data_IF_534093083266
#
_entry.id   IF_534093083266
#
_cell.length_a   1.000
_cell.length_b   1.000
_cell.length_c   1.000
_cell.angle_alpha   90.00
_cell.angle_beta   90.00
_cell.angle_gamma   90.00
#
_symmetry.space_group_name_H-M   'P 1'
#
loop_
_entity.id
_entity.type
_entity.pdbx_description
1 polymer ?
#
# COMPACT_ATOMS: atom_id res chain seq x y z
N UNK A 1 -0.61 14.26 22.72
CA UNK A 1 0.54 13.38 21.86
C UNK A 1 0.55 14.63 20.10
N UNK A 2 2.02 14.32 19.93
CA UNK A 2 2.30 15.50 19.04
C UNK A 2 1.80 14.71 17.47
N UNK A 3 1.51 15.57 16.44
CA UNK A 3 1.54 15.29 15.18
C UNK A 3 2.68 15.58 14.21
N UNK A 4 3.20 14.91 13.39
CA UNK A 4 3.82 15.68 12.20
C UNK A 4 3.40 16.54 11.51
N UNK A 5 4.07 17.58 10.63
CA UNK A 5 3.53 18.04 9.53
C UNK A 5 4.14 17.63 8.25
N UNK A 6 3.64 17.48 7.60
CA UNK A 6 4.40 17.07 6.24
C UNK A 6 4.45 18.59 4.55
N UNK A 7 5.44 18.58 4.01
CA UNK A 7 5.82 19.38 3.17
C UNK A 7 4.74 18.27 1.57
N UNK A 8 5.05 19.20 0.80
CA UNK A 8 4.64 18.50 -0.50
C UNK A 8 5.68 17.50 -0.90
N UNK A 9 5.96 17.22 -0.76
CA UNK A 9 7.70 16.11 -0.86
C UNK A 9 7.14 14.74 0.44
N UNK A 10 6.42 14.94 0.90
CA UNK A 10 6.36 13.97 2.50
C UNK A 10 7.35 13.54 3.18
N UNK A 11 7.94 14.92 3.24
CA UNK A 11 9.38 15.42 4.49
C UNK A 11 8.54 16.00 5.80
N UNK A 12 8.84 15.97 6.87
CA UNK A 12 8.56 16.24 8.40
C UNK A 12 9.29 17.95 8.55
N UNK A 13 8.07 18.78 8.29
CA UNK A 13 8.49 20.12 8.94
C UNK A 13 8.26 20.45 10.28
N UNK A 14 7.52 19.52 10.98
CA UNK A 14 7.35 19.73 12.32
C UNK A 14 8.06 17.83 12.68
N UNK A 15 8.70 18.09 13.88
CA UNK A 15 8.56 16.81 14.61
C UNK A 15 7.40 15.86 15.45
N UNK A 16 6.62 14.64 15.30
CA UNK A 16 6.07 14.31 15.49
C UNK A 16 5.30 12.90 15.08
N UNK A 17 4.32 12.16 15.60
CA UNK A 17 3.62 10.75 15.33
C UNK A 17 2.42 11.42 13.74
N UNK A 18 2.90 10.08 12.98
CA UNK A 18 1.89 9.92 11.98
C UNK A 18 1.57 8.66 11.84
N UNK A 19 0.84 7.96 11.74
CA UNK A 19 0.53 6.95 10.78
C UNK A 19 0.54 6.64 9.65
N UNK A 20 1.26 5.67 9.04
CA UNK A 20 1.68 4.79 7.38
C UNK A 20 1.01 3.84 6.97
N UNK A 21 0.79 3.71 6.19
CA UNK A 21 0.27 2.42 5.71
C UNK A 21 1.48 1.47 4.85
N UNK A 22 1.79 0.38 4.91
CA UNK A 22 2.65 -0.35 4.59
C UNK A 22 2.40 -0.91 3.27
N UNK A 23 3.19 -1.13 2.33
CA UNK A 23 2.85 -2.19 1.27
C UNK A 23 3.95 -2.99 0.58
N UNK A 24 3.96 -3.74 -0.27
CA UNK A 24 4.74 -4.64 -0.33
C UNK A 24 5.44 -4.04 -1.72
N UNK A 25 6.65 -3.93 -1.49
CA UNK A 25 7.39 -3.59 -2.72
C UNK A 25 7.71 -4.26 -3.92
N UNK A 26 7.14 -4.90 -4.41
CA UNK A 26 7.17 -6.06 -5.55
C UNK A 26 5.60 -6.09 -5.97
N UNK A 27 4.79 -6.28 -5.19
CA UNK A 27 3.49 -6.53 -5.75
C UNK A 27 2.48 -5.32 -5.43
N UNK A 28 2.79 -4.09 -4.86
CA UNK A 28 2.11 -2.96 -4.10
C UNK A 28 1.32 -3.41 -3.28
N UNK A 29 0.96 -4.70 -2.81
CA UNK A 29 -0.08 -4.93 -1.99
C UNK A 29 -0.24 -4.34 -0.65
N UNK A 30 -1.22 -3.84 0.01
CA UNK A 30 -1.16 -2.89 1.05
C UNK A 30 -0.62 -4.51 2.05
N UNK A 31 -0.30 -3.90 3.34
CA UNK A 31 0.06 -5.21 4.19
C UNK A 31 -0.16 -4.72 5.61
N UNK A 32 0.05 -3.68 6.21
CA UNK A 32 -0.46 -2.98 7.51
C UNK A 32 -0.63 -1.71 7.37
N UNK A 33 -0.41 -1.00 8.69
CA UNK A 33 -0.46 0.14 9.41
C UNK A 33 0.47 0.52 10.41
N UNK A 34 1.58 1.06 10.50
CA UNK A 34 2.50 1.98 11.68
C UNK A 34 2.35 2.80 12.28
N UNK A 35 2.60 3.08 13.69
CA UNK A 35 2.95 4.75 13.96
C UNK A 35 4.64 4.80 13.88
N UNK A 36 4.56 5.65 13.51
CA UNK A 36 6.06 6.32 13.02
C UNK A 36 6.42 7.77 13.80
N UNK A 37 7.26 7.77 14.90
CA UNK A 37 7.66 9.21 15.30
C UNK A 37 8.85 9.89 13.69
N UNK A 38 8.74 10.56 13.44
CA UNK A 38 9.40 11.24 12.19
C UNK A 38 9.83 12.77 13.03
N UNK A 39 10.98 13.01 13.19
CA UNK A 39 12.06 14.16 13.20
C UNK A 39 11.88 15.06 11.90
N UNK A 40 12.41 16.51 12.19
CA UNK A 40 12.16 17.70 11.16
C UNK A 40 13.14 17.13 10.27
N UNK A 41 13.16 16.95 8.74
CA UNK A 41 14.09 16.52 7.75
C UNK A 41 13.76 14.99 7.24
N UNK A 42 13.26 14.29 8.45
CA UNK A 42 12.97 13.21 7.71
C UNK A 42 11.80 12.56 7.02
N UNK A 43 11.67 12.10 6.11
CA UNK A 43 10.92 11.72 5.01
C UNK A 43 9.84 10.31 5.71
N UNK A 44 8.23 10.13 4.90
CA UNK A 44 7.68 8.75 5.35
C UNK A 44 8.60 7.44 4.81
N UNK A 45 8.69 6.40 5.99
CA UNK A 45 9.13 5.33 5.48
C UNK A 45 9.13 5.04 3.98
N UNK A 46 10.16 3.93 3.40
CA UNK A 46 10.35 3.49 2.02
C UNK A 46 8.98 2.68 1.89
N UNK A 47 8.37 2.30 0.77
CA UNK A 47 7.41 1.36 0.92
C UNK A 47 6.38 1.52 1.70
N UNK A 48 5.83 3.04 2.17
CA UNK A 48 4.58 3.51 3.15
C UNK A 48 4.40 4.92 2.54
N UNK A 49 2.53 4.99 2.87
CA UNK A 49 2.07 6.40 2.11
C UNK A 49 1.52 6.48 3.62
N UNK A 50 1.11 7.86 3.74
CA UNK A 50 0.42 8.49 4.55
C UNK A 50 -1.71 8.61 3.98
N UNK A 51 -2.02 7.92 2.79
CA UNK A 51 -2.69 7.78 2.46
C UNK A 51 -3.81 6.60 2.86
N UNK A 52 -4.93 6.62 3.46
CA UNK A 52 -5.68 5.38 4.25
C UNK A 52 -5.78 4.89 2.93
N UNK A 53 -5.56 3.20 3.03
CA UNK A 53 -6.08 2.44 1.63
C UNK A 53 -7.30 2.42 1.88
N UNK A 54 -7.79 1.64 0.87
CA UNK A 54 -9.46 1.35 0.12
C UNK A 54 -10.34 0.75 1.61
N UNK A 55 -11.63 0.32 1.45
CA UNK A 55 -12.10 -0.62 2.36
C UNK A 55 -12.09 -1.91 1.46
N UNK A 56 -12.06 -3.16 2.58
CA UNK A 56 -11.54 -4.32 1.98
C UNK A 56 -12.97 -4.61 1.44
N UNK A 57 -12.53 -5.89 0.21
CA UNK A 57 -13.87 -5.71 -0.84
C UNK A 57 -13.67 -7.24 -1.43
N UNK A 58 -14.54 -8.17 -1.42
CA UNK A 58 -14.58 -9.23 -1.50
C UNK A 58 -13.87 -9.69 -3.22
N UNK A 59 -13.19 -10.69 -3.48
CA UNK A 59 -12.56 -10.97 -4.71
C UNK A 59 -11.41 -9.87 -5.30
N UNK A 60 -11.22 -9.51 -4.55
CA UNK A 60 -10.18 -8.01 -4.87
C UNK A 60 -8.81 -7.65 -3.73
N UNK A 61 -7.67 -7.64 -4.09
CA UNK A 61 -6.71 -7.67 -3.13
C UNK A 61 -6.56 -5.67 -3.45
N UNK A 62 -5.68 -5.04 -2.28
CA UNK A 62 -6.11 -3.47 -2.13
C UNK A 62 -4.45 -3.11 -3.01
N UNK A 63 -3.80 -2.67 -3.65
CA UNK A 63 -2.81 -2.64 -4.24
C UNK A 63 -2.49 -1.09 -4.35
N UNK A 64 -0.95 -0.47 -4.06
CA UNK A 64 -0.83 1.24 -4.59
C UNK A 64 -0.67 1.00 -6.44
N UNK A 65 -1.24 2.04 -6.81
CA UNK A 65 -1.26 2.30 -8.41
C UNK A 65 0.10 1.99 -8.89
N UNK A 66 0.25 2.13 -10.15
CA UNK A 66 1.83 1.47 -10.86
C UNK A 66 2.52 3.09 -10.81
N UNK A 67 1.96 3.84 -10.59
CA UNK A 67 2.98 5.48 -10.49
C UNK A 67 2.83 5.47 -8.71
N UNK A 68 2.54 4.68 -7.53
CA UNK A 68 2.43 4.83 -5.98
C UNK A 68 1.52 6.43 -5.52
N UNK A 69 0.34 6.73 -6.63
CA UNK A 69 -0.03 8.18 -6.38
C UNK A 69 -1.59 7.77 -5.70
N UNK A 70 -1.81 6.32 -5.79
CA UNK A 70 -3.22 6.42 -5.25
C UNK A 70 -3.49 4.48 -4.77
N UNK A 71 -4.36 3.76 -3.99
CA UNK A 71 -4.90 2.55 -3.61
C UNK A 71 -5.84 2.59 -5.47
N UNK A 72 -5.73 1.13 -5.56
CA UNK A 72 -6.70 0.69 -6.24
C UNK A 72 -6.70 -0.75 -6.08
N UNK A 73 -8.01 -1.49 -6.45
CA UNK A 73 -8.38 -2.64 -6.42
C UNK A 73 -7.81 -3.14 -7.27
N UNK A 74 -7.12 -4.43 -7.41
CA UNK A 74 -6.32 -6.17 -7.96
C UNK A 74 -8.07 -6.99 -8.39
N UNK A 75 -8.35 -7.73 -8.81
CA UNK A 75 -8.81 -8.84 -8.97
C UNK A 75 -7.40 -10.10 -8.71
N UNK A 76 -8.66 -10.66 -7.44
CA UNK A 76 -7.95 -11.77 -6.50
C UNK A 76 -7.74 -13.12 -7.15
N UNK A 77 -8.49 -12.83 -8.92
CA UNK A 77 -8.38 -14.28 -9.85
C UNK A 77 -6.85 -13.78 -10.86
N UNK A 78 -6.07 -13.28 -10.70
CA UNK A 78 -5.03 -13.70 -11.49
C UNK A 78 -4.03 -14.23 -10.91
N UNK A 79 -3.98 -15.39 -10.56
CA UNK A 79 -3.11 -16.12 -9.46
C UNK A 79 -3.98 -17.96 -9.53
N UNK A 80 -5.11 -18.00 -10.09
CA UNK A 80 -5.60 -19.39 -10.53
C UNK A 80 -5.96 -19.17 -11.90
N UNK A 81 -4.48 -19.67 -12.51
CA UNK A 81 -4.53 -19.88 -13.31
C UNK A 81 -4.65 -21.61 -13.72
N UNK A 82 -5.97 -21.83 -14.01
CA UNK A 82 -6.82 -23.30 -13.74
C UNK A 82 -5.95 -24.10 -14.80
N UNK A 83 -5.20 -24.54 -14.52
CA UNK A 83 -4.88 -26.17 -14.85
C UNK A 83 -6.19 -26.86 -15.80
N UNK A 84 -6.40 -26.37 -17.31
CA UNK A 84 -6.90 -27.05 -17.84
C UNK A 84 -6.73 -28.32 -18.09
N UNK A 85 -7.59 -29.38 -17.70
CA UNK A 85 -7.49 -30.61 -17.91
C UNK A 85 -8.11 -30.72 -18.97
N UNK A 86 -6.75 -30.56 -20.33
CA UNK A 86 -7.89 -31.34 -21.51
C UNK A 86 -7.63 -32.36 -21.36
N UNK A 87 -8.58 -32.91 -21.09
CA UNK A 87 -9.53 -34.21 -20.95
C UNK A 87 -9.76 -34.10 -23.00
N UNK A 88 -9.24 -34.55 -23.44
CA UNK A 88 -9.63 -35.04 -24.92
C UNK A 88 -9.62 -36.60 -24.81
N UNK A 89 -11.01 -36.84 -24.93
CA UNK A 89 -11.81 -38.34 -25.18
C UNK A 89 -11.72 -38.06 -26.88
N UNK A 90 -11.10 -38.77 -27.20
CA UNK A 90 -11.76 -39.53 -28.73
C UNK A 90 -10.76 -40.74 -28.93
#
# INVERSE_FOLDING_TARGET
MITTILNGNNIAIESGNITVFNYDAATREYLDNSKEFLVIGVRVPAHSCVEQPLTERQGYTICRSANLACWEYLSDYIGKISYGIKAIEQ
#
